data_IF_109320696288
#
_entry.id   IF_109320696288
#
_cell.length_a   1.000
_cell.length_b   1.000
_cell.length_c   1.000
_cell.angle_alpha   90.00
_cell.angle_beta   90.00
_cell.angle_gamma   90.00
#
_symmetry.space_group_name_H-M   'P 1'
#
loop_
_entity.id
_entity.type
_entity.pdbx_description
1 polymer ?
#
# COMPACT_ATOMS: atom_id res chain seq x y z
N UNK A 1 41.78 65.41 25.98
CA UNK A 1 40.96 64.76 25.00
C UNK A 1 41.53 63.53 24.44
N UNK A 2 41.75 62.44 24.43
CA UNK A 2 42.43 61.32 23.76
C UNK A 2 41.52 60.71 22.70
N UNK A 3 41.28 60.90 21.49
CA UNK A 3 40.87 60.67 20.30
C UNK A 3 41.29 59.10 20.38
N UNK A 4 39.89 58.13 20.23
CA UNK A 4 39.98 57.11 20.55
C UNK A 4 39.29 56.47 18.81
N UNK A 5 40.92 56.56 18.09
CA UNK A 5 40.61 55.96 16.64
C UNK A 5 40.38 55.06 16.39
N UNK A 6 39.12 55.08 15.78
CA UNK A 6 37.73 53.38 15.52
C UNK A 6 38.47 52.91 13.91
N UNK A 7 39.39 52.16 14.91
CA UNK A 7 39.83 51.10 13.72
C UNK A 7 38.77 50.55 12.71
N UNK A 8 38.87 50.92 11.53
CA UNK A 8 37.83 50.69 10.51
C UNK A 8 38.30 49.20 9.79
N UNK A 9 37.17 48.54 10.04
CA UNK A 9 37.28 47.01 9.94
C UNK A 9 37.19 46.81 8.26
N UNK A 10 37.86 46.29 7.79
CA UNK A 10 37.91 46.05 6.00
C UNK A 10 36.59 45.90 5.34
N UNK A 11 35.96 46.33 4.70
CA UNK A 11 35.07 46.37 4.04
C UNK A 11 34.54 45.20 3.73
N UNK A 12 33.82 44.31 3.63
CA UNK A 12 33.42 43.02 3.37
C UNK A 12 33.27 42.79 2.08
N UNK A 13 34.00 41.75 1.33
CA UNK A 13 33.89 41.43 0.39
C UNK A 13 32.59 41.26 -0.77
N UNK A 14 32.74 41.71 -1.75
CA UNK A 14 31.24 41.90 -2.80
C UNK A 14 31.32 40.38 -2.63
N UNK A 15 31.88 39.42 -3.33
CA UNK A 15 31.77 38.19 -3.77
C UNK A 15 31.15 37.34 -2.14
N UNK A 16 31.74 37.28 -1.00
CA UNK A 16 31.47 37.29 0.17
C UNK A 16 29.51 37.59 0.37
N UNK A 17 29.50 38.59 -0.02
CA UNK A 17 28.11 38.75 0.46
C UNK A 17 27.14 38.14 -0.56
N UNK A 18 27.34 38.31 -1.54
CA UNK A 18 26.68 37.55 -2.85
C UNK A 18 25.96 36.26 -2.61
N UNK A 19 27.30 35.48 -2.18
CA UNK A 19 27.37 34.25 -1.82
C UNK A 19 26.71 33.80 -0.41
N UNK A 20 26.33 34.80 0.76
CA UNK A 20 26.05 34.63 1.60
C UNK A 20 24.55 34.94 1.33
N UNK A 21 24.15 35.62 0.71
CA UNK A 21 22.57 35.84 0.26
C UNK A 21 22.08 34.79 -0.71
N UNK A 22 22.86 34.09 -1.80
CA UNK A 22 22.46 32.99 -2.13
C UNK A 22 22.45 31.82 -0.98
N UNK A 23 23.25 31.37 -0.46
CA UNK A 23 22.63 30.40 0.37
C UNK A 23 21.78 30.98 1.41
N UNK A 24 21.46 31.96 2.07
CA UNK A 24 20.46 32.35 3.02
C UNK A 24 18.91 31.93 1.99
N UNK A 25 18.73 32.10 0.46
CA UNK A 25 17.44 31.72 0.00
C UNK A 25 17.09 30.43 -0.43
N UNK A 26 18.30 29.45 -0.96
CA UNK A 26 18.44 28.13 -0.88
C UNK A 26 18.11 27.54 0.57
N UNK A 27 18.80 28.02 1.65
CA UNK A 27 18.14 27.33 2.67
C UNK A 27 16.64 27.87 3.34
N UNK A 28 16.40 28.97 2.84
CA UNK A 28 14.75 28.85 3.48
C UNK A 28 13.99 28.48 2.24
N UNK A 29 14.10 28.25 0.70
CA UNK A 29 14.15 27.80 0.01
C UNK A 29 13.85 26.06 0.71
N UNK A 30 14.87 25.28 0.92
CA UNK A 30 14.85 23.98 1.45
C UNK A 30 14.16 23.37 2.40
N UNK A 31 14.03 24.64 3.88
CA UNK A 31 13.50 24.54 5.06
C UNK A 31 11.76 24.62 4.25
N UNK A 32 11.23 25.44 3.75
CA UNK A 32 9.98 25.85 2.97
C UNK A 32 9.60 24.20 2.28
N UNK A 33 10.36 23.72 1.46
CA UNK A 33 10.50 22.27 1.06
C UNK A 33 10.37 21.29 1.75
N UNK A 34 10.85 21.28 2.96
CA UNK A 34 11.34 20.03 4.21
C UNK A 34 9.58 20.11 5.64
N UNK A 35 9.39 21.71 5.33
CA UNK A 35 7.95 21.61 6.06
C UNK A 35 6.76 21.07 5.12
N UNK A 36 6.42 21.20 3.68
CA UNK A 36 5.69 20.78 2.91
C UNK A 36 5.81 19.16 2.85
N UNK A 37 6.87 18.49 2.98
CA UNK A 37 7.68 17.00 2.76
C UNK A 37 6.56 16.76 4.09
N UNK A 38 7.10 17.09 5.17
CA UNK A 38 6.47 16.62 6.54
C UNK A 38 5.42 16.72 6.91
N UNK A 39 4.34 17.46 6.08
CA UNK A 39 3.10 17.45 6.17
C UNK A 39 2.38 16.61 5.30
N UNK A 40 3.27 16.71 3.82
CA UNK A 40 2.69 14.94 3.40
C UNK A 40 2.55 13.89 3.77
N UNK A 41 3.71 14.02 4.35
CA UNK A 41 4.21 12.57 5.18
C UNK A 41 3.04 12.12 6.67
N UNK A 42 2.54 13.11 6.94
CA UNK A 42 1.76 13.11 8.19
C UNK A 42 0.33 12.74 7.28
N UNK A 43 0.07 13.37 6.08
CA UNK A 43 -1.06 12.92 5.63
C UNK A 43 -1.54 11.34 5.13
N UNK A 44 0.25 11.16 4.43
CA UNK A 44 0.61 9.74 3.84
C UNK A 44 0.44 8.77 5.27
N UNK A 45 1.05 8.97 6.29
CA UNK A 45 1.03 7.78 7.02
C UNK A 45 -0.37 7.96 7.58
N UNK A 46 -1.15 8.88 7.98
CA UNK A 46 -3.17 8.29 8.14
C UNK A 46 -3.78 7.42 7.31
N UNK A 47 -3.58 7.80 6.18
CA UNK A 47 -3.70 7.29 5.33
C UNK A 47 -3.69 5.32 5.15
N UNK A 48 -1.93 5.40 5.27
CA UNK A 48 -1.67 4.40 5.36
C UNK A 48 -1.82 3.03 6.55
N UNK A 49 -2.47 3.61 7.83
CA UNK A 49 -2.50 3.02 9.04
C UNK A 49 -3.88 2.80 8.95
N UNK A 50 -4.88 3.68 8.34
CA UNK A 50 -6.04 3.08 7.81
C UNK A 50 -6.73 2.29 6.85
N UNK A 51 -5.97 2.08 6.17
CA UNK A 51 -5.73 1.14 4.99
C UNK A 51 -5.12 -0.25 5.79
N UNK A 52 -4.56 0.04 6.65
CA UNK A 52 -4.24 -1.26 7.53
C UNK A 52 -4.76 -2.20 8.28
N UNK A 53 -6.05 -1.04 9.08
CA UNK A 53 -6.77 -1.33 9.51
C UNK A 53 -8.21 -2.01 8.59
N UNK A 54 -8.46 -1.67 7.64
CA UNK A 54 -9.56 -1.95 6.80
C UNK A 54 -8.91 -3.42 6.52
N UNK A 55 -7.37 -3.73 5.70
CA UNK A 55 -7.02 -4.95 5.38
C UNK A 55 -7.12 -6.37 6.67
N UNK A 56 -6.85 -5.77 7.93
CA UNK A 56 -6.89 -6.55 8.69
C UNK A 56 -8.55 -7.11 9.29
N UNK A 57 -9.30 -6.08 9.02
CA UNK A 57 -10.45 -6.45 9.37
C UNK A 57 -11.34 -7.42 8.63
N UNK A 58 -10.65 -7.17 6.97
CA UNK A 58 -11.33 -7.75 5.86
C UNK A 58 -10.78 -9.61 6.41
N UNK A 59 -9.38 -9.40 6.56
CA UNK A 59 -9.06 -10.91 6.26
C UNK A 59 -9.74 -11.72 7.57
N UNK A 60 -9.68 -10.87 8.27
CA UNK A 60 -10.75 -11.78 9.87
C UNK A 60 -12.20 -12.00 9.48
N UNK A 61 -12.66 -11.25 8.76
CA UNK A 61 -14.32 -11.57 7.85
C UNK A 61 -14.21 -12.22 6.98
N UNK A 62 -13.25 -12.89 6.05
CA UNK A 62 -13.26 -13.61 5.22
C UNK A 62 -12.78 -14.95 5.70
N UNK A 63 -11.51 -15.32 6.75
CA UNK A 63 -11.64 -16.21 7.73
C UNK A 63 -12.93 -17.05 8.27
N UNK A 64 -13.99 -15.86 8.66
CA UNK A 64 -14.88 -15.94 9.67
C UNK A 64 -15.63 -16.67 8.92
N UNK A 65 -15.71 -15.88 7.68
CA UNK A 65 -17.07 -16.49 6.41
C UNK A 65 -16.76 -17.28 6.23
N UNK A 66 -15.62 -18.21 5.79
CA UNK A 66 -14.85 -19.11 5.28
C UNK A 66 -15.34 -20.76 6.46
N UNK A 67 -15.31 -20.35 7.66
CA UNK A 67 -15.55 -21.37 8.91
C UNK A 67 -16.75 -21.02 8.94
N UNK A 68 -17.75 -20.46 8.71
CA UNK A 68 -19.84 -20.67 8.69
C UNK A 68 -20.12 -20.86 7.67
N UNK A 69 -19.42 -20.73 5.99
CA UNK A 69 -19.73 -21.77 5.34
C UNK A 69 -19.39 -23.19 5.62
N UNK A 70 -18.34 -23.46 5.64
CA UNK A 70 -18.22 -24.69 6.39
C UNK A 70 -18.92 -25.49 6.94
N UNK A 71 -19.51 -24.95 8.11
CA UNK A 71 -20.55 -25.42 9.26
C UNK A 71 -21.73 -25.49 8.77
N UNK A 72 -22.71 -24.22 7.73
CA UNK A 72 -23.64 -24.56 7.61
C UNK A 72 -23.66 -25.96 6.61
N UNK A 73 -22.88 -25.91 5.66
CA UNK A 73 -22.63 -26.99 4.78
C UNK A 73 -22.35 -28.41 5.22
N UNK A 74 -21.75 -28.24 6.59
CA UNK A 74 -21.72 -29.90 7.49
C UNK A 74 -22.96 -29.83 7.84
N UNK A 75 -23.49 -29.03 8.74
CA UNK A 75 -24.95 -28.61 9.19
C UNK A 75 -26.36 -29.45 7.91
N UNK A 76 -26.15 -28.82 6.70
CA UNK A 76 -26.91 -29.44 5.91
C UNK A 76 -26.88 -30.50 4.87
N UNK A 77 -25.61 -31.11 5.62
CA UNK A 77 -25.08 -32.74 4.84
C UNK A 77 -24.21 -32.19 3.92
N UNK A 78 -23.94 -31.19 3.36
CA UNK A 78 -23.56 -30.71 2.06
C UNK A 78 -21.81 -30.71 2.35
N UNK A 79 -21.13 -30.70 1.07
CA UNK A 79 -19.87 -30.44 0.87
C UNK A 79 -19.55 -28.60 0.83
N UNK A 80 -18.56 -27.54 1.28
CA UNK A 80 -17.85 -26.60 0.91
C UNK A 80 -16.19 -26.75 -0.03
N UNK A 81 -16.74 -26.82 -0.80
CA UNK A 81 -15.12 -27.02 -1.20
C UNK A 81 -14.35 -25.03 -1.95
N UNK A 82 -13.73 -24.80 -1.84
CA UNK A 82 -12.44 -24.09 -1.84
C UNK A 82 -12.45 -23.64 -3.92
N UNK A 83 -12.18 -22.71 -4.59
CA UNK A 83 -11.64 -21.87 -5.82
C UNK A 83 -10.70 -22.78 -6.00
N UNK A 84 -10.40 -23.46 -7.03
CA UNK A 84 -9.47 -24.59 -7.61
C UNK A 84 -8.55 -23.52 -7.61
N UNK A 85 -7.19 -24.24 -7.32
CA UNK A 85 -5.87 -23.28 -7.39
C UNK A 85 -5.19 -22.76 -8.75
N UNK A 86 -5.44 -21.83 -9.34
CA UNK A 86 -5.39 -20.92 -10.57
C UNK A 86 -6.71 -21.24 -11.46
N UNK A 87 -7.47 -20.84 -10.47
CA UNK A 87 -8.70 -20.22 -11.13
C UNK A 87 -9.81 -21.30 -12.04
N UNK A 88 -10.69 -21.03 -12.70
CA UNK A 88 -11.44 -21.52 -13.47
C UNK A 88 -11.29 -20.57 -14.87
N UNK A 89 -11.14 -22.16 -16.05
CA UNK A 89 -10.51 -21.20 -17.27
C UNK A 89 -11.38 -20.68 -17.71
N UNK A 90 -13.05 -21.41 -17.97
CA UNK A 90 -14.19 -21.04 -18.91
C UNK A 90 -15.68 -21.05 -17.93
N UNK A 91 -15.98 -20.29 -16.82
CA UNK A 91 -17.44 -20.90 -15.64
C UNK A 91 -18.66 -21.12 -17.21
N UNK A 92 -18.71 -20.25 -17.85
CA UNK A 92 -19.85 -20.65 -18.75
C UNK A 92 -19.74 -21.92 -19.89
N UNK A 93 -18.91 -21.85 -20.25
CA UNK A 93 -18.79 -23.14 -21.20
C UNK A 93 -18.69 -24.71 -20.49
N UNK A 94 -19.09 -25.34 -21.28
CA UNK A 94 -19.43 -26.68 -20.67
C UNK A 94 -17.60 -27.56 -20.32
N UNK A 95 -17.74 -28.74 -19.87
CA UNK A 95 -16.74 -29.43 -19.73
C UNK A 95 -15.87 -30.25 -21.39
N UNK A 96 -17.31 -30.66 -22.45
CA UNK A 96 -16.78 -31.45 -23.22
C UNK A 96 -16.00 -30.24 -24.28
N UNK A 97 -16.66 -28.81 -23.95
CA UNK A 97 -16.32 -27.76 -24.79
C UNK A 97 -15.26 -27.10 -24.60
N UNK A 98 -14.12 -28.06 -23.93
CA UNK A 98 -13.14 -27.38 -23.12
C UNK A 98 -13.21 -26.20 -22.35
N UNK A 99 -14.30 -26.02 -21.44
CA UNK A 99 -14.90 -25.02 -20.18
C UNK A 99 -14.82 -25.93 -19.00
N UNK A 100 -15.06 -25.39 -17.89
CA UNK A 100 -15.52 -25.67 -16.69
C UNK A 100 -16.76 -26.13 -16.19
N UNK A 101 -17.77 -25.73 -16.70
CA UNK A 101 -19.20 -25.87 -16.35
C UNK A 101 -19.72 -27.44 -16.43
N UNK A 102 -20.69 -27.76 -15.84
CA UNK A 102 -21.07 -29.18 -15.87
C UNK A 102 -20.35 -30.25 -15.46
N UNK A 103 -20.97 -31.30 -16.04
CA UNK A 103 -20.42 -32.76 -15.28
C UNK A 103 -18.96 -33.05 -16.26
N UNK A 104 -18.19 -33.92 -14.94
CA UNK A 104 -16.86 -34.09 -15.53
C UNK A 104 -16.87 -35.74 -15.60
N UNK A 105 -18.15 -36.59 -15.63
CA UNK A 105 -18.11 -37.82 -15.26
C UNK A 105 -16.74 -38.12 -14.28
N UNK A 106 -16.04 -39.69 -14.56
CA UNK A 106 -14.56 -39.49 -13.86
C UNK A 106 -13.68 -38.95 -13.19
N UNK A 107 -13.73 -37.97 -14.42
CA UNK A 107 -12.19 -36.94 -14.28
C UNK A 107 -13.17 -35.34 -13.14
N UNK A 108 -13.83 -35.63 -12.40
CA UNK A 108 -14.16 -34.41 -10.98
C UNK A 108 -13.01 -34.64 -10.27
N UNK A 109 -12.60 -35.98 -9.78
CA UNK A 109 -11.60 -36.27 -8.79
C UNK A 109 -10.10 -35.20 -8.98
N UNK A 110 -9.90 -34.66 -10.31
CA UNK A 110 -8.89 -33.93 -10.61
C UNK A 110 -9.38 -32.41 -10.08
N UNK A 111 -10.51 -32.45 -10.48
CA UNK A 111 -11.19 -30.58 -10.11
C UNK A 111 -10.91 -30.68 -8.83
N UNK A 112 -11.72 -31.67 -7.84
CA UNK A 112 -11.07 -31.68 -6.40
C UNK A 112 -10.00 -31.51 -5.87
N UNK A 113 -9.28 -32.40 -6.11
CA UNK A 113 -7.66 -32.24 -5.47
C UNK A 113 -7.09 -30.86 -5.35
N UNK A 114 -7.51 -29.71 -7.33
CA UNK A 114 -7.25 -28.69 -7.11
C UNK A 114 -7.85 -27.54 -6.26
N UNK A 115 -9.15 -28.37 -5.85
CA UNK A 115 -10.19 -27.13 -4.67
C UNK A 115 -9.89 -27.73 -3.47
N UNK A 116 -8.53 -28.80 -3.02
CA UNK A 116 -8.35 -28.76 -1.68
C UNK A 116 -6.47 -28.38 -1.40
#
# INVERSE_FOLDING_TARGET
YRDVEIKKVPSVPESLLKKRKRYATVKAMRLKAHKAEKKARRVTRKLIYKRAECYHKEYREMYRREIRMHRMARKAGNFYLSSPRGGMNKKTTHFVEGGDAGNREDQINRLIRRMN
#
